data_IF_308455682807
#
_entry.id   IF_308455682807
#
_cell.length_a   1.000
_cell.length_b   1.000
_cell.length_c   1.000
_cell.angle_alpha   90.00
_cell.angle_beta   90.00
_cell.angle_gamma   90.00
#
_symmetry.space_group_name_H-M   'P 1'
#
loop_
_entity.id
_entity.type
_entity.pdbx_description
1 polymer ?
#
# COMPACT_ATOMS: atom_id res chain seq x y z
N UNK A 1 -1.33 18.09 -11.07
CA UNK A 1 -0.59 17.32 -10.27
C UNK A 1 -0.48 15.56 -10.73
N UNK A 2 0.75 15.00 -11.08
CA UNK A 2 0.72 13.63 -12.32
C UNK A 2 1.59 13.02 -11.03
N UNK A 3 0.64 11.75 -10.14
CA UNK A 3 1.40 11.02 -10.10
C UNK A 3 0.64 9.40 -11.10
N UNK A 4 2.37 9.24 -11.37
CA UNK A 4 1.96 7.82 -13.11
C UNK A 4 2.64 6.79 -12.07
N UNK A 5 2.33 5.62 -11.34
CA UNK A 5 3.05 4.50 -11.75
C UNK A 5 2.44 3.33 -12.47
N UNK A 6 3.02 3.04 -13.65
CA UNK A 6 2.67 2.24 -15.00
C UNK A 6 2.57 1.20 -15.27
N UNK A 7 1.76 0.48 -15.58
CA UNK A 7 1.48 -0.88 -15.66
C UNK A 7 1.39 -2.48 -15.32
N UNK A 8 1.13 -2.94 -15.39
CA UNK A 8 0.62 -4.26 -14.70
C UNK A 8 0.38 -5.82 -15.66
N UNK A 9 0.95 -6.73 -14.84
CA UNK A 9 0.82 -8.46 -15.24
C UNK A 9 0.58 -8.88 -14.17
N UNK A 10 0.31 -11.04 -14.15
CA UNK A 10 -0.29 -11.37 -13.44
C UNK A 10 0.37 -12.44 -12.65
N UNK A 11 0.51 -12.70 -11.36
CA UNK A 11 0.78 -14.17 -10.51
C UNK A 11 1.10 -14.10 -9.26
N UNK A 12 1.01 -14.82 -7.80
CA UNK A 12 1.21 -14.68 -6.50
C UNK A 12 2.35 -13.62 -5.66
N UNK A 13 1.48 -13.27 -4.53
CA UNK A 13 1.54 -12.42 -3.87
C UNK A 13 2.10 -12.44 -2.24
N UNK A 14 2.61 -11.79 -1.62
CA UNK A 14 2.20 -11.75 -0.01
C UNK A 14 1.73 -10.70 0.38
N UNK A 15 1.26 -10.72 1.95
CA UNK A 15 0.02 -10.17 2.54
C UNK A 15 0.53 -8.56 3.32
N UNK A 16 1.98 -8.34 3.10
CA UNK A 16 2.45 -7.22 3.83
C UNK A 16 3.57 -6.86 2.44
N UNK A 17 2.79 -4.90 2.39
CA UNK A 17 3.86 -4.15 1.56
C UNK A 17 4.56 -2.98 2.26
N UNK A 18 6.18 -3.52 2.95
CA UNK A 18 6.59 -2.04 3.17
C UNK A 18 6.81 -0.92 2.46
N UNK A 19 6.65 0.69 2.46
CA UNK A 19 6.75 1.40 1.98
C UNK A 19 8.05 2.17 3.41
N UNK A 20 9.18 2.86 2.93
CA UNK A 20 9.91 3.34 3.59
C UNK A 20 10.03 5.06 3.03
N UNK A 21 9.99 6.10 4.08
CA UNK A 21 9.84 7.50 3.74
C UNK A 21 11.76 7.40 4.11
N UNK A 22 12.25 8.20 3.01
CA UNK A 22 13.46 8.58 3.03
C UNK A 22 13.93 10.55 2.77
N UNK A 23 12.97 10.89 2.52
CA UNK A 23 13.18 12.25 2.44
C UNK A 23 11.42 12.73 2.67
N UNK A 24 11.60 14.43 3.05
CA UNK A 24 10.35 14.85 3.33
C UNK A 24 9.22 14.21 3.87
N UNK A 25 7.69 14.50 4.31
CA UNK A 25 6.60 14.24 5.07
C UNK A 25 5.91 13.57 4.32
N UNK A 26 4.56 12.75 4.35
CA UNK A 26 3.21 12.77 3.89
C UNK A 26 2.19 12.30 5.15
N UNK A 27 1.06 12.95 4.75
CA UNK A 27 0.20 12.42 5.49
C UNK A 27 -0.58 11.41 4.26
N UNK A 28 -0.99 10.14 5.00
CA UNK A 28 -1.45 9.06 4.10
C UNK A 28 -2.71 9.18 5.12
N UNK A 29 -3.94 8.93 4.21
CA UNK A 29 -5.53 8.30 4.88
C UNK A 29 -5.62 6.38 3.92
N UNK A 30 -5.69 6.17 4.97
CA UNK A 30 -5.67 3.98 5.16
C UNK A 30 -7.03 4.04 5.02
N UNK A 31 -7.34 3.09 4.90
CA UNK A 31 -9.06 2.43 4.62
C UNK A 31 -9.94 3.53 3.71
N UNK A 32 -9.41 4.28 3.20
CA UNK A 32 -10.37 5.21 2.48
C UNK A 32 -9.70 5.44 1.16
N UNK A 33 -10.19 6.23 -0.10
CA UNK A 33 -9.16 6.48 -0.97
C UNK A 33 -10.58 7.97 -1.48
N UNK A 34 -9.80 9.11 -2.05
CA UNK A 34 -10.19 10.33 -1.83
C UNK A 34 -11.06 10.61 -2.91
N UNK A 35 -11.37 9.13 -4.07
CA UNK A 35 -12.45 9.27 -5.27
C UNK A 35 -14.14 8.66 -4.41
N UNK A 36 -14.09 8.04 -3.46
CA UNK A 36 -15.34 7.58 -2.55
C UNK A 36 -16.17 8.87 -2.23
N UNK A 37 -16.20 9.47 -2.07
CA UNK A 37 -16.70 11.57 -1.73
C UNK A 37 -16.83 11.14 -0.81
N UNK A 38 -16.32 10.51 0.21
CA UNK A 38 -16.21 10.05 1.88
C UNK A 38 -15.47 10.96 2.56
N UNK A 39 -15.51 12.06 3.26
CA UNK A 39 -14.38 12.81 3.81
C UNK A 39 -14.31 12.48 5.02
N UNK A 40 -14.81 11.50 5.95
CA UNK A 40 -14.99 11.29 7.32
C UNK A 40 -14.44 9.99 7.65
N UNK A 41 -13.94 9.12 6.48
CA UNK A 41 -14.02 7.70 6.72
C UNK A 41 -12.51 7.26 6.31
N UNK A 42 -11.85 6.56 6.86
CA UNK A 42 -10.33 6.07 7.48
C UNK A 42 -9.48 6.83 7.92
N UNK A 43 -8.31 6.16 8.56
CA UNK A 43 -7.23 6.69 9.20
C UNK A 43 -6.30 7.77 8.37
N UNK A 44 -6.11 9.04 8.72
CA UNK A 44 -4.83 9.89 8.73
C UNK A 44 -3.66 9.65 9.24
N UNK A 45 -2.38 8.99 8.99
CA UNK A 45 -1.28 9.39 9.47
C UNK A 45 -0.41 10.11 9.00
N UNK A 46 0.47 10.84 9.45
CA UNK A 46 1.27 11.54 9.12
C UNK A 46 2.61 10.47 8.86
N UNK A 47 3.34 10.34 7.96
CA UNK A 47 5.04 9.74 8.05
C UNK A 47 5.88 10.46 7.87
N UNK A 48 6.81 11.07 8.61
CA UNK A 48 8.15 11.83 8.04
C UNK A 48 9.15 10.93 7.72
N UNK A 49 10.07 11.55 7.31
CA UNK A 49 11.36 10.51 6.88
C UNK A 49 11.97 9.81 8.08
N UNK A 50 12.65 8.65 7.61
CA UNK A 50 12.79 7.42 8.68
C UNK A 50 11.66 6.31 9.07
N UNK A 51 10.35 6.86 8.94
CA UNK A 51 9.17 6.13 8.98
C UNK A 51 8.95 4.86 8.08
N UNK A 52 8.69 3.63 8.54
CA UNK A 52 8.43 2.54 7.51
C UNK A 52 6.90 2.71 8.06
N UNK A 53 5.68 2.21 6.98
CA UNK A 53 4.75 1.68 7.07
C UNK A 53 4.74 0.36 6.48
N UNK A 54 4.09 -0.53 7.33
CA UNK A 54 3.54 -2.21 6.52
C UNK A 54 1.65 -2.06 6.03
N UNK A 55 1.62 -2.02 4.78
CA UNK A 55 0.74 -2.67 4.21
C UNK A 55 -0.65 -3.63 4.40
N UNK A 56 -1.19 -4.42 4.79
CA UNK A 56 -1.84 -5.29 4.55
C UNK A 56 -2.63 -5.57 3.27
N UNK A 57 -2.41 -6.41 2.41
CA UNK A 57 -3.20 -6.44 1.43
C UNK A 57 -4.74 -6.09 1.34
N UNK A 58 -5.22 -5.71 0.65
CA UNK A 58 -6.50 -4.86 0.34
C UNK A 58 -6.87 -3.82 1.25
N UNK A 59 -5.54 -3.15 1.72
CA UNK A 59 -5.40 -1.69 2.18
C UNK A 59 -5.57 -0.64 1.29
N UNK A 60 -7.10 0.16 1.31
CA UNK A 60 -6.78 1.13 0.34
C UNK A 60 -5.99 2.22 1.39
N UNK A 61 -5.28 2.74 0.57
CA UNK A 61 -4.26 4.21 1.23
C UNK A 61 -4.03 5.45 -0.17
N UNK A 62 -3.65 6.87 0.06
CA UNK A 62 -3.56 7.84 -0.65
C UNK A 62 -2.91 8.59 0.42
N UNK A 63 -2.10 8.92 -0.20
CA UNK A 63 -1.15 10.65 0.05
C UNK A 63 -1.96 11.64 -0.54
N UNK A 64 -2.52 12.01 0.84
CA UNK A 64 -3.45 13.61 0.84
C UNK A 64 -3.52 14.62 1.01
N UNK A 65 -1.98 14.80 1.87
CA UNK A 65 -0.86 15.82 1.89
C UNK A 65 0.69 15.90 1.83
N UNK A 66 1.02 16.62 1.46
CA UNK A 66 2.67 16.05 0.90
C UNK A 66 3.53 17.06 1.03
N UNK A 67 5.18 17.23 1.66
CA UNK A 67 6.30 18.29 1.20
C UNK A 67 6.45 18.34 -0.26
N UNK A 68 7.04 19.24 -0.19
CA UNK A 68 7.15 19.07 -2.35
C UNK A 68 8.31 18.26 -2.72
N UNK A 69 9.44 17.95 -1.34
CA UNK A 69 10.53 16.79 -1.71
C UNK A 69 10.17 15.47 -0.93
N UNK A 70 8.13 15.20 -0.69
CA UNK A 70 8.43 14.23 -0.33
C UNK A 70 9.22 12.60 -1.11
N UNK A 71 9.67 11.64 -0.52
CA UNK A 71 9.66 10.42 -1.29
C UNK A 71 10.25 9.23 -0.55
N UNK A 72 9.25 8.13 -1.18
CA UNK A 72 9.58 6.59 -0.34
C UNK A 72 9.87 6.10 -1.32
N UNK A 73 10.03 4.98 -0.77
CA UNK A 73 10.24 3.32 -1.91
C UNK A 73 9.50 2.23 -1.20
N UNK A 74 8.79 1.76 -1.92
CA UNK A 74 7.81 0.62 -1.40
C UNK A 74 8.27 -0.88 -2.12
N UNK A 75 8.91 -1.77 -1.18
CA UNK A 75 9.59 -2.95 -0.96
C UNK A 75 8.11 -4.19 -1.05
N UNK A 76 8.82 -4.87 -2.15
CA UNK A 76 7.75 -6.17 -2.63
C UNK A 76 8.76 -7.80 -2.05
N UNK A 77 8.35 -8.26 -1.59
CA UNK A 77 9.46 -9.69 -0.57
C UNK A 77 9.57 -10.21 -2.04
N UNK A 78 11.44 -10.58 -2.13
CA UNK A 78 11.43 -11.49 -2.98
C UNK A 78 10.26 -13.11 -2.86
N UNK A 79 10.49 -13.39 -4.08
CA UNK A 79 9.26 -14.59 -4.33
C UNK A 79 7.82 -13.77 -4.28
N UNK A 80 7.78 -12.63 -4.31
CA UNK A 80 6.44 -12.22 -4.53
C UNK A 80 6.29 -11.93 -6.58
N UNK A 81 5.60 -13.30 -7.17
CA UNK A 81 6.27 -12.87 -8.89
C UNK A 81 4.72 -11.89 -9.00
N UNK A 82 4.11 -11.28 -8.16
CA UNK A 82 3.31 -10.01 -8.70
C UNK A 82 2.72 -9.14 -7.45
N UNK A 83 2.70 -7.77 -7.76
CA UNK A 83 0.98 -6.99 -6.99
C UNK A 83 0.18 -6.22 -7.78
N UNK A 84 -1.20 -6.10 -7.12
CA UNK A 84 -1.94 -5.50 -8.05
C UNK A 84 -2.66 -4.17 -7.07
N UNK A 85 -1.78 -3.22 -7.66
CA UNK A 85 -2.99 -1.96 -7.21
C UNK A 85 -3.98 -1.41 -8.31
N UNK A 86 -5.16 -1.10 -7.33
CA UNK A 86 -6.39 -0.59 -8.05
C UNK A 86 -6.63 1.00 -7.62
N UNK A 87 -6.46 1.74 -8.90
CA UNK A 87 -6.76 3.03 -8.69
C UNK A 87 -8.09 3.24 -8.42
N UNK A 88 -8.79 2.84 -8.69
CA UNK A 88 -10.54 2.86 -8.08
C UNK A 88 -11.39 4.12 -9.31
N UNK A 89 -10.62 3.78 -10.34
CA UNK A 89 -11.10 4.29 -11.51
C UNK A 89 -12.57 3.56 -12.49
N UNK A 90 -12.61 2.70 -12.14
CA UNK A 90 -13.84 1.89 -12.06
C UNK A 90 -14.07 0.95 -10.84
N UNK A 91 -15.68 0.78 -11.07
CA UNK A 91 -16.03 -0.27 -9.98
C UNK A 91 -15.33 -1.09 -10.09
N UNK A 92 -15.23 -1.80 -8.42
CA UNK A 92 -14.54 -3.28 -8.37
C UNK A 92 -14.98 -3.97 -7.88
N UNK A 93 -14.61 -5.25 -8.59
CA UNK A 93 -15.63 -6.30 -8.41
C UNK A 93 -15.25 -7.05 -7.24
N UNK A 94 -16.05 -6.90 -6.00
CA UNK A 94 -16.02 -6.95 -4.67
C UNK A 94 -15.54 -8.34 -4.29
N UNK A 95 -15.90 -9.53 -5.01
CA UNK A 95 -15.59 -10.82 -4.79
C UNK A 95 -14.58 -11.46 -5.59
N UNK A 96 -14.37 -11.25 -6.54
CA UNK A 96 -12.86 -11.31 -7.10
C UNK A 96 -11.52 -10.43 -6.03
N UNK A 97 -12.02 -9.22 -5.95
CA UNK A 97 -10.64 -8.72 -4.22
C UNK A 97 -10.49 -9.67 -3.41
N UNK A 98 -11.73 -10.05 -2.44
CA UNK A 98 -11.60 -10.74 -1.48
C UNK A 98 -11.27 -12.00 -1.81
N UNK A 99 -11.64 -12.60 -3.02
CA UNK A 99 -10.45 -13.92 -3.17
C UNK A 99 -8.71 -13.58 -3.52
N UNK A 100 -9.11 -12.72 -4.14
CA UNK A 100 -7.34 -12.41 -4.20
C UNK A 100 -6.46 -12.16 -2.75
N UNK A 101 -7.10 -11.10 -2.00
CA UNK A 101 -6.73 -10.97 -1.13
C UNK A 101 -6.53 -12.23 -0.23
N UNK A 102 -7.56 -12.98 0.01
CA UNK A 102 -7.65 -13.87 0.96
C UNK A 102 -6.14 -15.51 0.65
N UNK A 103 -5.89 -15.57 -1.03
CA UNK A 103 -4.94 -15.94 -1.13
C UNK A 103 -3.44 -15.94 -1.53
N UNK A 104 -3.38 -14.78 -0.73
CA UNK A 104 -1.97 -13.51 -0.31
C UNK A 104 -1.46 -14.65 0.75
N UNK A 105 -0.38 -15.11 0.98
CA UNK A 105 0.58 -15.58 2.42
C UNK A 105 1.20 -14.42 2.72
N UNK A 106 1.43 -15.03 4.51
CA UNK A 106 2.10 -13.85 4.94
C UNK A 106 3.62 -14.12 4.99
N UNK A 107 4.40 -13.08 5.01
CA UNK A 107 5.43 -13.44 5.07
C UNK A 107 6.19 -13.87 6.09
N UNK A 108 7.44 -15.12 5.14
CA UNK A 108 8.18 -15.71 6.72
C UNK A 108 8.30 -15.15 7.60
N UNK A 109 9.14 -13.80 7.35
CA UNK A 109 9.90 -13.14 8.32
C UNK A 109 9.03 -11.99 8.25
N UNK A 110 9.46 -11.22 9.35
CA UNK A 110 9.27 -9.51 9.73
C UNK A 110 9.15 -8.84 8.55
N UNK A 111 8.75 -7.67 7.44
CA UNK A 111 8.94 -7.21 6.88
C UNK A 111 10.26 -6.27 7.06
N UNK A 112 10.36 -5.60 8.00
CA UNK A 112 11.19 -4.68 8.59
C UNK A 112 12.24 -5.10 9.58
N UNK A 113 12.39 -5.77 10.50
CA UNK A 113 13.39 -6.31 11.38
C UNK A 113 13.75 -7.56 10.87
N UNK A 114 13.10 -8.15 9.95
CA UNK A 114 13.76 -10.18 9.44
C UNK A 114 13.57 -10.88 10.25
N UNK A 115 12.76 -10.47 11.36
CA UNK A 115 12.92 -11.41 12.72
C UNK A 115 11.61 -12.50 12.26
N UNK A 116 11.97 -13.77 12.52
CA UNK A 116 10.36 -14.62 12.76
C UNK A 116 9.38 -13.83 13.17
N UNK A 117 8.66 -14.05 12.01
CA UNK A 117 6.87 -13.12 11.87
C UNK A 117 6.20 -13.83 13.34
N UNK A 118 6.03 -13.35 14.00
CA UNK A 118 4.86 -13.69 15.17
C UNK A 118 3.27 -14.31 15.07
#
# INVERSE_FOLDING_TARGET
MNFTLRDARFGDSYRLTPAGVFQGSSTLLLGAAGGDGVSDVGLRITVPTGDVIVLLAGTGHSSVESTDDYRYIGVYPEGCLRWRNEFGKTRINSTAFKDGIASVRFPEKDPVMEEPGH
#
